data_IF_187405709052
#
_entry.id   IF_187405709052
#
_cell.length_a   1.000
_cell.length_b   1.000
_cell.length_c   1.000
_cell.angle_alpha   90.00
_cell.angle_beta   90.00
_cell.angle_gamma   90.00
#
_symmetry.space_group_name_H-M   'P 1'
#
loop_
_entity.id
_entity.type
_entity.pdbx_description
1 polymer ?
#
# COMPACT_ATOMS: atom_id res chain seq x y z
N UNK A 1 0.52 -14.15 17.84
CA UNK A 1 0.43 -14.11 16.07
C UNK A 1 -0.60 -13.12 15.70
N UNK A 2 0.33 -12.62 14.49
CA UNK A 2 0.33 -10.99 14.21
C UNK A 2 -0.83 -10.27 13.60
N UNK A 3 -1.51 -11.11 12.89
CA UNK A 3 -3.00 -11.00 12.90
C UNK A 3 -3.57 -10.50 14.01
N UNK A 4 -3.76 -11.21 15.22
CA UNK A 4 -3.76 -11.21 16.94
C UNK A 4 -3.57 -10.16 17.09
N UNK A 5 -2.24 -10.12 16.89
CA UNK A 5 -1.52 -8.34 17.81
C UNK A 5 -2.15 -7.14 17.34
N UNK A 6 -2.19 -7.17 15.24
CA UNK A 6 -2.80 -6.04 14.76
C UNK A 6 -4.28 -5.58 15.16
N UNK A 7 -5.43 -6.99 15.14
CA UNK A 7 -6.17 -6.52 15.67
C UNK A 7 -6.78 -5.75 17.18
N UNK A 8 -5.50 -6.13 17.97
CA UNK A 8 -5.07 -5.94 19.30
C UNK A 8 -5.10 -4.32 19.14
N UNK A 9 -3.81 -3.82 18.22
CA UNK A 9 -3.77 -2.32 18.28
C UNK A 9 -4.75 -1.49 17.70
N UNK A 10 -5.33 -2.29 16.57
CA UNK A 10 -6.19 -1.17 15.63
C UNK A 10 -7.88 -1.07 16.45
N UNK A 11 -7.95 -1.53 17.50
CA UNK A 11 -8.93 -1.79 19.18
C UNK A 11 -8.79 -0.64 19.59
N UNK A 12 -7.06 -0.57 19.92
CA UNK A 12 -6.95 0.53 20.84
C UNK A 12 -6.64 2.02 20.03
N UNK A 13 -7.37 1.86 19.00
CA UNK A 13 -7.36 3.11 17.94
C UNK A 13 -5.78 3.22 17.19
N UNK A 14 -4.49 2.78 17.46
CA UNK A 14 -3.67 2.84 16.62
C UNK A 14 -3.99 2.20 14.70
N UNK A 15 -2.92 3.55 14.50
CA UNK A 15 -3.22 3.20 12.83
C UNK A 15 -1.62 1.69 12.47
N UNK A 16 -2.64 1.08 11.56
CA UNK A 16 -1.46 0.37 10.97
C UNK A 16 -1.50 0.50 9.41
N UNK A 17 -0.02 0.27 8.79
CA UNK A 17 0.29 0.18 7.63
C UNK A 17 0.56 -1.06 7.14
N UNK A 18 -0.30 -1.27 5.97
CA UNK A 18 0.21 -2.76 5.17
C UNK A 18 0.66 -2.11 3.71
N UNK A 19 1.42 -2.73 3.33
CA UNK A 19 1.80 -3.50 1.77
C UNK A 19 1.08 -4.50 1.01
N UNK A 20 0.25 -4.60 0.73
CA UNK A 20 -1.09 -5.68 0.78
C UNK A 20 -0.44 -7.13 -0.76
N UNK A 21 0.15 -6.58 -1.47
CA UNK A 21 1.15 -7.11 -2.41
C UNK A 21 2.37 -8.02 -1.57
N UNK A 22 2.58 -7.83 -0.52
CA UNK A 22 3.56 -9.09 0.17
C UNK A 22 4.73 -8.91 -0.31
N UNK A 23 4.97 -8.25 -1.25
CA UNK A 23 6.49 -8.16 -1.80
C UNK A 23 6.26 -6.98 -2.57
N UNK A 24 7.81 -6.27 -2.92
CA UNK A 24 8.35 -4.88 -3.89
C UNK A 24 7.63 -5.40 -5.22
N UNK A 25 6.94 -4.77 -5.79
CA UNK A 25 6.47 -4.27 -6.79
C UNK A 25 7.33 -3.36 -7.57
N UNK A 26 7.02 -3.73 -9.55
CA UNK A 26 7.37 -2.29 -10.10
C UNK A 26 5.72 -1.32 -10.15
N UNK A 27 5.15 -1.97 -9.27
CA UNK A 27 3.57 -0.92 -9.86
C UNK A 27 3.10 -0.93 -11.18
N UNK A 28 3.55 -1.50 -11.94
CA UNK A 28 3.36 -1.56 -13.24
C UNK A 28 2.01 -2.52 -13.74
N UNK A 29 2.11 -3.62 -12.91
CA UNK A 29 1.25 -4.53 -12.69
C UNK A 29 0.53 -4.84 -11.12
N UNK A 30 -0.77 -4.48 -11.30
CA UNK A 30 -0.92 -4.36 -9.81
C UNK A 30 -1.50 -6.05 -9.78
N UNK A 31 -0.95 -6.57 -8.54
CA UNK A 31 -0.89 -7.72 -8.07
C UNK A 31 -1.76 -7.33 -7.28
N UNK A 32 -3.23 -8.77 -7.59
CA UNK A 32 -4.17 -8.83 -6.21
C UNK A 32 -3.79 -9.03 -4.88
N UNK A 33 -4.29 -8.25 -3.94
CA UNK A 33 -3.84 -8.01 -2.40
C UNK A 33 -4.47 -9.12 -2.01
N UNK A 34 -3.28 -9.35 -0.87
CA UNK A 34 -3.25 -10.62 -0.04
C UNK A 34 -4.24 -10.14 1.14
N UNK A 35 -5.57 -11.26 1.64
CA UNK A 35 -6.30 -11.21 2.39
C UNK A 35 -6.17 -11.24 3.80
N UNK A 36 -4.90 -11.96 4.06
CA UNK A 36 -4.42 -12.20 5.18
C UNK A 36 -4.45 -10.65 6.23
N UNK A 37 -3.68 -9.75 6.18
CA UNK A 37 -3.38 -8.52 7.02
C UNK A 37 -5.32 -8.10 7.36
N UNK A 38 -6.28 -8.13 5.84
CA UNK A 38 -7.43 -7.47 5.84
C UNK A 38 -8.55 -7.98 6.96
N UNK A 39 -8.19 -9.36 7.60
CA UNK A 39 -8.76 -9.99 8.94
C UNK A 39 -8.79 -9.16 9.91
N UNK A 40 -7.40 -8.83 10.32
CA UNK A 40 -7.43 -7.76 11.55
C UNK A 40 -8.35 -6.50 11.37
N UNK A 41 -8.39 -6.16 10.11
CA UNK A 41 -9.70 -5.09 9.77
C UNK A 41 -10.98 -5.54 10.19
N UNK A 42 -11.16 -7.04 9.52
CA UNK A 42 -12.30 -7.13 9.92
C UNK A 42 -12.92 -7.56 11.20
N UNK A 43 -11.77 -8.37 11.84
CA UNK A 43 -11.90 -8.63 13.52
C UNK A 43 -12.27 -7.30 14.24
N UNK A 44 -11.61 -6.22 13.87
CA UNK A 44 -11.20 -5.00 14.88
C UNK A 44 -12.55 -4.35 14.26
N UNK A 45 -13.35 -4.55 13.60
CA UNK A 45 -14.17 -3.63 12.83
C UNK A 45 -13.48 -2.50 12.12
N UNK A 46 -12.33 -2.06 11.91
CA UNK A 46 -11.41 -1.08 11.65
C UNK A 46 -11.73 -0.42 10.03
N UNK A 47 -12.20 0.46 9.92
CA UNK A 47 -12.14 1.16 8.18
C UNK A 47 -10.63 1.14 7.72
N UNK A 48 -10.95 0.48 6.40
CA UNK A 48 -9.41 0.48 5.49
C UNK A 48 -9.25 1.46 4.47
N UNK A 49 -8.30 2.45 5.26
CA UNK A 49 -8.06 3.30 4.28
C UNK A 49 -6.60 2.94 2.94
N UNK A 50 -7.36 3.43 1.66
CA UNK A 50 -6.49 2.45 0.51
C UNK A 50 -5.93 4.49 0.56
N UNK A 51 -4.50 4.34 0.21
CA UNK A 51 -3.84 5.11 -0.86
C UNK A 51 -2.99 5.05 -2.07
N UNK A 52 -2.73 5.47 -3.02
CA UNK A 52 -1.96 5.06 -4.04
C UNK A 52 -0.66 6.33 -4.17
N UNK A 53 0.66 5.55 -4.23
CA UNK A 53 1.87 6.90 -4.45
C UNK A 53 2.13 6.87 -5.86
N UNK A 54 2.14 7.81 -6.29
CA UNK A 54 2.93 7.80 -7.96
C UNK A 54 3.96 8.69 -7.93
N UNK A 55 5.29 8.05 -8.36
CA UNK A 55 6.40 9.09 -8.75
C UNK A 55 6.25 9.32 -9.59
N UNK A 56 7.19 10.08 -10.05
CA UNK A 56 7.47 11.55 -11.17
C UNK A 56 8.39 10.34 -12.20
N UNK A 57 9.63 9.56 -11.36
CA UNK A 57 10.42 8.81 -11.66
C UNK A 57 10.62 7.26 -11.20
N UNK A 58 10.86 6.55 -11.69
CA UNK A 58 11.35 5.35 -11.50
C UNK A 58 12.67 5.23 -10.84
N UNK A 59 13.41 6.08 -10.39
CA UNK A 59 14.65 6.41 -9.77
C UNK A 59 14.23 6.24 -8.14
N UNK A 60 12.90 6.79 -7.97
CA UNK A 60 12.36 6.61 -6.66
C UNK A 60 12.43 4.74 -6.41
N UNK A 61 12.27 3.43 -7.03
CA UNK A 61 11.64 2.37 -7.23
C UNK A 61 13.25 1.74 -6.18
N UNK A 62 12.69 0.72 -5.77
CA UNK A 62 13.83 -0.34 -4.97
C UNK A 62 14.30 -1.25 -5.77
N UNK A 63 15.39 -1.66 -6.19
CA UNK A 63 16.19 -2.15 -7.30
C UNK A 63 16.06 -3.75 -7.02
N UNK A 64 15.77 -4.52 -7.18
CA UNK A 64 17.26 -5.64 -7.15
C UNK A 64 18.13 -6.13 -7.07
N UNK A 65 19.52 -6.51 -5.96
CA UNK A 65 20.71 -6.56 -5.54
C UNK A 65 21.27 -4.73 -5.31
N UNK A 66 20.67 -3.75 -5.04
CA UNK A 66 21.33 -3.04 -4.49
C UNK A 66 20.77 -3.30 -2.86
N UNK A 67 21.74 -2.12 -1.97
CA UNK A 67 21.55 -2.10 -0.68
C UNK A 67 20.66 -0.79 -0.39
N UNK A 68 19.89 -0.81 0.96
CA UNK A 68 19.41 0.59 0.84
C UNK A 68 20.39 1.79 0.83
N UNK A 69 21.64 2.14 1.35
CA UNK A 69 22.33 3.16 0.87
C UNK A 69 22.47 3.39 -0.36
N UNK A 70 22.53 2.78 -1.23
CA UNK A 70 22.49 2.63 -2.27
C UNK A 70 21.50 3.07 -3.30
N UNK A 71 20.20 2.73 -2.69
CA UNK A 71 18.74 3.23 -3.09
C UNK A 71 18.65 4.93 -2.67
N UNK A 72 18.82 4.76 -1.39
CA UNK A 72 18.45 6.32 -0.82
C UNK A 72 19.83 7.27 -1.38
N UNK A 73 20.71 7.16 -2.29
CA UNK A 73 21.84 7.63 -2.77
C UNK A 73 21.23 8.25 -3.62
N UNK A 74 20.58 7.39 -4.48
CA UNK A 74 19.86 7.31 -6.14
C UNK A 74 18.74 8.54 -5.93
N UNK A 75 17.95 8.11 -5.07
CA UNK A 75 16.76 8.73 -4.58
C UNK A 75 17.03 10.36 -4.33
N UNK A 76 18.00 10.53 -3.78
CA UNK A 76 18.47 12.04 -3.16
C UNK A 76 19.22 12.69 -4.00
N UNK A 77 19.37 11.79 -5.02
CA UNK A 77 19.92 12.93 -6.35
C UNK A 77 19.10 13.15 -7.08
N UNK A 78 17.69 13.07 -7.36
CA UNK A 78 16.75 13.11 -8.25
C UNK A 78 16.57 14.42 -7.48
N UNK A 79 16.65 15.52 -8.70
CA UNK A 79 16.49 16.99 -9.14
C UNK A 79 14.95 16.92 -9.29
N UNK A 80 13.83 17.63 -8.54
CA UNK A 80 12.25 18.18 -9.22
C UNK A 80 11.75 16.06 -8.52
N UNK A 81 12.20 15.12 -8.39
CA UNK A 81 11.80 14.06 -7.66
C UNK A 81 9.68 14.63 -6.75
N UNK A 82 8.43 14.49 -7.29
CA UNK A 82 7.54 14.39 -6.97
C UNK A 82 6.52 13.63 -6.99
N UNK A 83 6.01 13.34 -5.83
CA UNK A 83 4.86 12.03 -5.58
C UNK A 83 3.53 12.92 -5.58
N UNK A 84 2.73 11.84 -5.80
CA UNK A 84 1.29 12.29 -6.39
C UNK A 84 0.50 11.61 -4.89
N UNK A 85 0.08 11.23 -4.10
CA UNK A 85 -0.81 10.75 -3.50
C UNK A 85 -2.20 10.97 -3.51
N UNK A 86 -2.74 9.95 -4.18
CA UNK A 86 -4.50 9.54 -4.16
C UNK A 86 -4.95 9.17 -3.01
N UNK A 87 -6.17 9.63 -2.57
CA UNK A 87 -6.42 8.76 -1.39
C UNK A 87 -7.70 8.74 -1.64
N UNK A 88 -8.30 6.92 -1.32
CA UNK A 88 -9.79 6.92 -1.66
C UNK A 88 -10.70 7.14 -0.33
N UNK A 89 -11.80 7.07 -0.97
CA UNK A 89 -12.69 6.81 0.57
C UNK A 89 -12.75 5.79 1.20
N UNK A 90 -12.61 5.84 2.45
CA UNK A 90 -12.36 4.75 3.56
C UNK A 90 -13.56 3.63 3.08
N UNK A 91 -12.88 2.45 3.07
CA UNK A 91 -13.90 1.40 3.15
C UNK A 91 -13.98 0.53 4.25
N UNK A 92 -15.15 0.42 4.64
CA UNK A 92 -15.84 -0.26 5.67
C UNK A 92 -15.11 -1.81 5.73
N UNK A 93 -14.69 -2.19 6.97
CA UNK A 93 -14.50 -4.04 7.01
C UNK A 93 -15.27 -4.97 7.33
N UNK A 94 -17.20 -4.19 6.57
CA UNK A 94 -18.30 -5.48 6.31
C UNK A 94 -18.26 -6.20 5.78
N UNK A 95 -17.08 -6.92 5.26
CA UNK A 95 -17.28 -8.08 4.24
C UNK A 95 -15.83 -8.97 4.57
N UNK A 96 -16.28 -10.15 4.48
CA UNK A 96 -15.19 -11.11 4.58
C UNK A 96 -13.66 -10.37 3.66
N UNK A 97 -12.68 -11.31 4.12
CA UNK A 97 -10.87 -10.38 4.11
C UNK A 97 -10.97 -10.83 2.67
N UNK A 98 -11.77 -11.95 1.56
CA UNK A 98 -11.48 -11.93 0.67
C UNK A 98 -12.28 -11.09 -0.49
N UNK A 99 -13.03 -10.86 -0.19
CA UNK A 99 -14.09 -9.58 -0.36
C UNK A 99 -13.54 -8.75 -0.64
N UNK A 100 -12.94 -8.23 0.43
CA UNK A 100 -12.57 -7.10 1.31
C UNK A 100 -10.97 -6.70 -0.08
N UNK A 101 -10.00 -7.42 -0.19
CA UNK A 101 -9.13 -7.49 -0.53
C UNK A 101 -9.76 -7.54 -2.90
N UNK A 102 -10.99 -7.84 -2.79
CA UNK A 102 -11.26 -7.74 -4.54
C UNK A 102 -11.53 -6.41 -4.19
N UNK A 103 -12.29 -5.63 -3.51
CA UNK A 103 -12.84 -4.16 -3.60
C UNK A 103 -11.59 -3.23 -3.38
N UNK A 104 -11.07 -3.82 -2.76
CA UNK A 104 -9.89 -2.77 -2.99
C UNK A 104 -8.44 -2.34 -3.91
N UNK A 105 -8.26 -4.09 -4.45
CA UNK A 105 -7.72 -4.65 -5.27
C UNK A 105 -7.30 -3.76 -6.76
N UNK A 106 -6.32 -2.38 -6.62
CA UNK A 106 -6.69 -1.54 -7.87
C UNK A 106 -6.58 -2.47 -9.14
N UNK A 107 -7.81 -2.08 -10.27
CA UNK A 107 -7.87 -2.53 -11.25
C UNK A 107 -6.97 -1.91 -12.58
N UNK A 108 -6.55 -0.92 -12.12
CA UNK A 108 -5.54 -0.38 -13.15
C UNK A 108 -5.29 0.94 -12.19
N UNK A 109 -3.83 1.24 -12.62
CA UNK A 109 -3.86 2.95 -11.91
C UNK A 109 -4.25 3.65 -13.32
N UNK A 110 -4.41 4.93 -13.20
CA UNK A 110 -4.44 5.43 -14.21
C UNK A 110 -3.34 6.58 -14.45
N UNK A 111 -2.25 6.47 -15.57
CA UNK A 111 -1.14 7.39 -15.02
C UNK A 111 -1.69 8.50 -15.49
N UNK A 112 -1.53 9.60 -14.52
CA UNK A 112 -2.07 10.97 -14.44
C UNK A 112 -1.08 11.96 -15.72
N UNK A 113 -1.81 11.74 -16.30
CA UNK A 113 -0.94 12.39 -17.41
C UNK A 113 0.06 13.83 -16.78
N UNK A 114 1.20 13.87 -17.15
CA UNK A 114 1.71 15.07 -16.79
C UNK A 114 1.75 16.02 -17.31
N UNK A 115 1.71 17.13 -16.57
CA UNK A 115 1.51 18.81 -17.43
C UNK A 115 2.75 19.21 -18.05
#
# INVERSE_FOLDING_TARGET
GTVAEVTAALRKGDLVQVFPEGTTTCGAHPARWRPAFLQAAVDAQAPVQRFTLLFSTAAAAFVEGENLLQSLRRVLRVRGLSVTVLVDEPQRADAGRRQLALRLSPKRLVALGGR
#
